data_IF_359578859866
#
_entry.id   IF_359578859866
#
_cell.length_a   1.000
_cell.length_b   1.000
_cell.length_c   1.000
_cell.angle_alpha   90.00
_cell.angle_beta   90.00
_cell.angle_gamma   90.00
#
_symmetry.space_group_name_H-M   'P 1'
#
loop_
_entity.id
_entity.type
_entity.pdbx_description
1 polymer ?
#
# COMPACT_ATOMS: atom_id res chain seq x y z
N UNK A 1 -30.77 0.10 -8.16
CA UNK A 1 -30.22 -0.97 -7.42
C UNK A 1 -30.52 -1.27 -6.13
N UNK A 2 -31.20 -1.50 -5.49
CA UNK A 2 -31.28 -0.76 -4.53
C UNK A 2 -31.40 -1.63 -3.13
N UNK A 3 -30.43 -2.53 -3.07
CA UNK A 3 -30.52 -3.55 -2.15
C UNK A 3 -29.24 -3.80 -1.83
N UNK A 4 -28.30 -4.81 -0.79
CA UNK A 4 -26.80 -5.13 -0.52
C UNK A 4 -26.27 -5.67 -1.70
N UNK A 5 -26.88 -6.66 -2.63
CA UNK A 5 -25.85 -6.68 -4.00
C UNK A 5 -25.67 -5.94 -4.67
N UNK A 6 -27.14 -5.01 -5.22
CA UNK A 6 -26.70 -3.88 -5.79
C UNK A 6 -25.56 -2.92 -6.11
N UNK A 7 -25.28 -2.84 -4.46
CA UNK A 7 -24.23 -1.84 -3.91
C UNK A 7 -22.70 -2.17 -4.36
N UNK A 8 -22.68 -3.69 -4.14
CA UNK A 8 -21.56 -4.79 -4.81
C UNK A 8 -21.72 -4.63 -6.53
N UNK A 9 -22.32 -5.39 -7.40
CA UNK A 9 -22.46 -4.90 -8.09
C UNK A 9 -22.26 -3.61 -9.01
N UNK A 10 -22.31 -2.31 -8.54
CA UNK A 10 -22.26 -1.06 -8.69
C UNK A 10 -20.67 -1.09 -8.38
N UNK A 11 -20.12 -1.37 -7.30
CA UNK A 11 -18.50 -0.82 -6.79
C UNK A 11 -17.48 -2.18 -8.48
N UNK A 12 -18.16 -3.22 -7.92
CA UNK A 12 -17.79 -3.89 -9.76
C UNK A 12 -17.31 -3.29 -10.61
N UNK A 13 -18.51 -2.93 -11.26
CA UNK A 13 -18.88 -2.10 -12.22
C UNK A 13 -17.84 -0.72 -12.31
N UNK A 14 -18.00 -0.17 -11.34
CA UNK A 14 -16.74 1.30 -11.58
C UNK A 14 -15.35 0.56 -11.07
N UNK A 15 -15.48 -0.60 -10.59
CA UNK A 15 -13.73 -0.95 -11.08
C UNK A 15 -13.84 -1.60 -12.19
N UNK A 16 -14.13 -2.25 -12.61
CA UNK A 16 -14.57 -2.57 -14.29
C UNK A 16 -14.35 -1.49 -15.24
N UNK A 17 -14.92 -0.61 -15.20
CA UNK A 17 -14.77 0.51 -15.96
C UNK A 17 -13.23 1.09 -15.44
N UNK A 18 -13.13 1.31 -14.57
CA UNK A 18 -11.42 1.54 -14.12
C UNK A 18 -10.56 0.34 -14.80
N UNK A 19 -10.65 -0.83 -14.79
CA UNK A 19 -9.65 -1.57 -15.87
C UNK A 19 -9.84 -1.04 -17.04
N UNK A 20 -10.90 -1.02 -17.66
CA UNK A 20 -11.39 -0.70 -19.06
C UNK A 20 -10.55 0.26 -19.71
N UNK A 21 -11.05 1.50 -19.28
CA UNK A 21 -10.25 2.63 -19.26
C UNK A 21 -8.54 2.56 -19.36
N UNK A 22 -8.24 1.84 -18.51
CA UNK A 22 -6.62 1.64 -18.40
C UNK A 22 -6.20 0.74 -19.47
N UNK A 23 -6.58 -0.69 -19.55
CA UNK A 23 -6.45 -1.14 -20.88
C UNK A 23 -6.66 -0.27 -22.08
N UNK A 24 -7.99 0.26 -22.62
CA UNK A 24 -8.31 0.60 -23.47
C UNK A 24 -7.33 1.75 -23.70
N UNK A 25 -7.01 2.89 -22.99
CA UNK A 25 -5.70 3.49 -22.75
C UNK A 25 -4.06 3.22 -23.00
N UNK A 26 -4.09 2.24 -22.50
CA UNK A 26 -2.61 1.55 -23.08
C UNK A 26 -2.84 0.94 -24.57
N UNK A 27 -4.14 -0.06 -24.83
CA UNK A 27 -4.24 -0.31 -25.83
C UNK A 27 -4.32 0.79 -27.31
N UNK A 28 -5.19 1.81 -26.91
CA UNK A 28 -5.00 2.89 -28.14
C UNK A 28 -3.28 2.95 -27.80
N UNK A 29 -2.44 3.84 -26.83
CA UNK A 29 -1.70 4.03 -26.74
C UNK A 29 -0.56 3.20 -28.09
N UNK A 30 -0.60 1.66 -28.00
CA UNK A 30 -0.14 1.09 -28.56
C UNK A 30 -0.05 0.93 -30.35
N UNK A 31 -1.52 1.09 -30.01
CA UNK A 31 -2.10 1.11 -31.83
C UNK A 31 -2.08 2.72 -32.52
N UNK A 32 -1.82 3.49 -31.46
CA UNK A 32 -1.78 5.13 -32.11
C UNK A 32 -0.26 5.42 -32.22
N UNK A 33 0.83 4.99 -31.51
CA UNK A 33 1.88 5.23 -31.51
C UNK A 33 2.81 4.64 -32.17
N UNK A 34 3.85 6.15 -32.90
CA UNK A 34 4.31 5.54 -33.73
C UNK A 34 5.70 4.75 -33.88
N UNK A 35 5.23 2.95 -34.45
CA UNK A 35 6.53 2.30 -34.23
C UNK A 35 7.37 2.73 -35.21
N UNK A 36 8.75 3.11 -34.51
CA UNK A 36 9.92 3.10 -35.16
C UNK A 36 10.38 1.73 -34.85
N UNK A 37 10.72 1.18 -36.55
CA UNK A 37 11.13 -0.12 -36.11
C UNK A 37 12.58 -0.23 -36.25
N UNK A 38 12.90 0.79 -36.41
CA UNK A 38 14.65 0.95 -35.77
C UNK A 38 14.72 0.96 -34.13
N UNK A 39 15.05 -0.42 -33.41
CA UNK A 39 15.48 0.28 -32.10
C UNK A 39 16.88 0.48 -32.02
N UNK A 40 17.31 1.91 -32.35
CA UNK A 40 18.89 2.56 -32.05
C UNK A 40 19.31 1.64 -31.03
N UNK A 41 20.67 1.42 -30.64
CA UNK A 41 21.18 1.45 -30.01
C UNK A 41 21.42 2.25 -28.68
N UNK A 42 20.86 1.21 -27.23
CA UNK A 42 21.04 2.31 -26.15
C UNK A 42 19.29 2.90 -26.16
N UNK A 43 18.28 2.19 -26.51
CA UNK A 43 17.05 3.04 -26.99
C UNK A 43 16.08 2.45 -24.90
N UNK A 44 16.75 1.28 -24.91
CA UNK A 44 16.34 0.32 -23.75
C UNK A 44 17.28 0.26 -22.43
N UNK A 45 18.38 0.56 -22.38
CA UNK A 45 19.18 0.85 -21.34
C UNK A 45 18.71 1.63 -20.61
N UNK A 46 19.21 1.53 -19.25
CA UNK A 46 18.77 2.53 -18.33
C UNK A 46 19.28 3.61 -18.34
N UNK A 47 18.96 4.37 -17.91
CA UNK A 47 19.40 6.36 -17.71
C UNK A 47 20.21 6.25 -17.09
N UNK A 48 21.49 6.62 -17.26
CA UNK A 48 22.56 7.22 -16.05
C UNK A 48 23.54 8.05 -17.37
N UNK A 49 22.55 8.95 -17.60
CA UNK A 49 23.54 10.27 -18.63
C UNK A 49 24.40 9.71 -19.20
N UNK A 50 24.38 9.13 -19.99
CA UNK A 50 25.68 8.62 -21.30
C UNK A 50 26.68 7.82 -20.56
N UNK A 51 26.30 7.04 -18.90
CA UNK A 51 27.43 6.36 -18.87
C UNK A 51 26.58 4.83 -18.77
N UNK A 52 27.13 3.90 -19.48
CA UNK A 52 26.71 2.43 -19.13
C UNK A 52 26.52 1.92 -17.61
N UNK A 53 25.11 1.61 -17.32
CA UNK A 53 24.45 1.75 -16.09
C UNK A 53 25.16 0.40 -15.29
N UNK A 54 25.25 1.37 -14.05
CA UNK A 54 26.00 0.24 -12.91
C UNK A 54 25.03 -0.38 -12.16
N UNK A 55 25.32 -1.58 -11.46
CA UNK A 55 24.26 -2.28 -10.71
C UNK A 55 23.30 -2.83 -11.72
N UNK A 56 23.46 -4.31 -11.15
CA UNK A 56 22.64 -5.13 -11.91
C UNK A 56 21.48 -5.52 -10.71
N UNK A 57 20.60 -5.77 -11.53
CA UNK A 57 18.73 -6.19 -10.82
C UNK A 57 19.13 -6.64 -9.43
N UNK A 58 19.99 -6.87 -8.95
CA UNK A 58 20.30 -7.34 -7.23
C UNK A 58 21.31 -6.36 -6.92
N UNK A 59 21.26 -4.88 -6.96
CA UNK A 59 22.33 -4.21 -6.14
C UNK A 59 20.91 -4.47 -4.55
N UNK A 60 21.59 -4.36 -4.20
CA UNK A 60 21.42 -5.37 -2.10
C UNK A 60 20.98 -3.81 -1.67
N UNK A 61 19.01 -3.98 -1.36
CA UNK A 61 18.48 -2.63 -0.99
C UNK A 61 18.78 -2.79 0.29
N UNK A 62 18.55 -1.67 0.74
CA UNK A 62 18.59 -1.76 2.32
C UNK A 62 18.02 -2.19 3.36
N UNK A 63 18.72 -3.13 3.77
CA UNK A 63 17.89 -3.64 5.01
C UNK A 63 17.14 -3.30 5.77
N UNK A 64 16.91 -1.89 5.99
CA UNK A 64 16.23 -1.15 6.69
C UNK A 64 14.52 -0.67 5.48
N UNK A 65 14.41 -1.01 4.62
CA UNK A 65 13.35 -1.23 3.68
C UNK A 65 12.44 -2.51 4.64
N UNK A 66 13.23 -3.55 4.38
CA UNK A 66 12.53 -4.66 4.87
C UNK A 66 11.85 -4.81 6.89
N UNK A 67 13.02 -3.85 7.37
CA UNK A 67 12.22 -3.50 8.83
C UNK A 67 11.06 -2.14 8.83
N UNK A 68 11.01 -1.09 7.83
CA UNK A 68 10.16 -0.36 7.59
C UNK A 68 8.60 -1.58 7.46
N UNK A 69 8.92 -2.39 6.57
CA UNK A 69 7.64 -3.01 5.83
C UNK A 69 7.26 -3.90 6.45
N UNK A 70 8.39 -4.21 7.28
CA UNK A 70 8.21 -5.78 8.76
C UNK A 70 7.14 -4.79 9.83
N UNK A 71 7.36 -3.69 10.17
CA UNK A 71 7.16 -2.59 10.97
C UNK A 71 5.58 -2.51 10.69
N UNK A 72 5.48 -2.27 9.69
CA UNK A 72 4.21 -1.42 8.97
C UNK A 72 2.96 -2.82 8.82
N UNK A 73 3.57 -3.98 8.44
CA UNK A 73 2.18 -5.26 8.31
C UNK A 73 2.35 -5.34 9.35
N UNK A 74 3.13 -5.52 10.54
CA UNK A 74 2.34 -5.67 12.00
C UNK A 74 1.42 -4.74 12.38
N UNK A 75 1.84 -3.74 12.24
CA UNK A 75 0.93 -2.39 12.74
C UNK A 75 -0.69 -2.25 11.89
N UNK A 76 -0.11 -2.79 10.53
CA UNK A 76 -1.70 -2.88 9.97
C UNK A 76 -2.35 -3.71 10.26
N UNK A 77 -1.69 -4.72 9.97
CA UNK A 77 -3.05 -6.13 10.91
C UNK A 77 -3.72 -6.19 12.33
N UNK A 78 -2.49 -4.60 13.38
CA UNK A 78 -3.21 -4.88 14.42
C UNK A 78 -4.67 -3.69 14.92
N UNK A 79 -4.00 -2.41 13.51
CA UNK A 79 -5.06 -1.73 13.19
C UNK A 79 -6.42 -2.00 12.94
N UNK A 80 -6.53 -2.97 11.63
CA UNK A 80 -7.53 -3.95 11.77
C UNK A 80 -8.95 -4.43 12.90
N UNK A 81 -8.19 -4.68 14.12
CA UNK A 81 -8.56 -4.92 15.18
C UNK A 81 -9.58 -3.75 15.87
N UNK A 82 -9.28 -2.61 14.81
CA UNK A 82 -10.14 -1.07 15.40
C UNK A 82 -11.81 -1.87 15.23
N UNK A 83 -11.66 -2.01 13.90
CA UNK A 83 -13.23 -1.85 13.53
C UNK A 83 -14.25 -2.71 13.94
N UNK A 84 -13.70 -3.56 14.48
CA UNK A 84 -15.12 -4.35 15.23
C UNK A 84 -15.28 -3.63 16.32
N UNK A 85 -14.37 -3.45 17.39
CA UNK A 85 -14.53 -2.21 18.38
C UNK A 85 -15.96 -0.79 17.82
N UNK A 86 -14.78 -0.28 16.90
CA UNK A 86 -16.00 0.79 16.50
C UNK A 86 -17.07 0.41 16.01
N UNK A 87 -17.22 -0.67 16.04
CA UNK A 87 -18.89 -1.00 15.56
C UNK A 87 -19.93 -1.43 16.98
N UNK A 88 -18.82 -1.93 18.13
CA UNK A 88 -20.03 -2.42 18.70
C UNK A 88 -19.99 -1.39 20.04
N UNK A 89 -19.05 -0.05 19.81
CA UNK A 89 -18.79 0.88 21.38
C UNK A 89 -20.22 1.34 21.43
N UNK A 90 -21.37 1.49 21.11
CA UNK A 90 -22.51 2.36 21.22
C UNK A 90 -23.62 1.23 21.86
N UNK A 91 -23.37 -0.35 21.72
CA UNK A 91 -24.37 -1.68 22.33
C UNK A 91 -24.03 -1.27 23.87
N UNK A 92 -25.40 -1.80 24.15
CA UNK A 92 -25.68 -1.94 25.58
C UNK A 92 -24.84 -2.47 26.62
N UNK A 93 -24.28 -1.95 27.34
CA UNK A 93 -23.26 -3.37 27.74
C UNK A 93 -21.57 -2.57 27.62
N UNK A 94 -21.30 -1.94 26.27
CA UNK A 94 -19.72 -1.90 25.88
C UNK A 94 -19.21 -0.34 26.10
N UNK A 95 -19.70 0.19 26.83
CA UNK A 95 -19.86 1.94 26.59
C UNK A 95 -18.09 1.78 27.71
N UNK A 96 -18.08 2.07 28.64
CA UNK A 96 -16.65 2.83 29.42
C UNK A 96 -15.50 1.48 29.79
N UNK A 97 -16.39 0.63 29.61
CA UNK A 97 -15.13 -0.50 29.41
C UNK A 97 -14.35 -0.95 28.22
N UNK A 98 -15.29 -0.84 27.39
CA UNK A 98 -14.72 -1.02 25.96
C UNK A 98 -13.97 0.12 25.50
N UNK A 99 -13.73 1.14 25.72
CA UNK A 99 -12.88 2.88 25.77
C UNK A 99 -11.58 2.32 26.20
N UNK A 100 -11.88 1.53 28.00
CA UNK A 100 -10.57 1.91 28.79
C UNK A 100 -9.60 0.15 27.94
N UNK A 101 -10.18 -0.95 27.39
CA UNK A 101 -10.08 -1.89 27.05
C UNK A 101 -9.31 -1.60 25.33
N UNK A 102 -10.22 -0.71 24.93
CA UNK A 102 -9.28 0.27 23.31
C UNK A 102 -8.22 0.91 23.88
N UNK A 103 -8.38 1.97 24.80
CA UNK A 103 -7.28 2.38 25.34
C UNK A 103 -5.90 1.79 25.62
N UNK A 104 -6.37 0.22 26.37
CA UNK A 104 -5.16 -0.31 26.65
C UNK A 104 -4.68 -0.91 25.55
N UNK A 105 -5.63 -1.36 24.24
CA UNK A 105 -4.94 -1.65 23.10
C UNK A 105 -3.79 -0.45 22.01
N UNK A 106 -4.36 0.60 22.50
CA UNK A 106 -3.54 1.37 21.30
C UNK A 106 -2.77 2.15 22.39
N UNK A 107 -2.48 1.70 23.49
CA UNK A 107 -1.19 2.36 24.28
C UNK A 107 -0.26 1.44 23.96
N UNK A 108 -0.49 -0.35 23.73
CA UNK A 108 0.57 -1.17 23.89
C UNK A 108 0.87 -0.71 22.20
N UNK A 109 0.00 -0.52 21.16
CA UNK A 109 0.49 -0.01 19.75
C UNK A 109 1.17 1.07 19.98
N UNK A 110 0.94 2.25 20.68
CA UNK A 110 2.11 3.51 20.56
C UNK A 110 3.65 3.12 21.38
N UNK A 111 2.98 1.59 22.60
CA UNK A 111 4.63 1.47 23.18
C UNK A 111 5.88 0.40 22.09
N UNK A 112 4.64 -0.12 21.06
CA UNK A 112 6.03 -0.71 19.87
C UNK A 112 6.71 0.30 19.24
N UNK A 113 5.54 1.50 18.90
CA UNK A 113 6.31 2.64 18.18
C UNK A 113 7.42 3.27 18.87
N UNK A 114 7.09 3.32 20.19
CA UNK A 114 8.26 4.08 20.89
C UNK A 114 9.32 3.74 21.34
N UNK A 115 8.98 2.75 21.09
CA UNK A 115 10.81 1.40 21.39
C UNK A 115 10.92 1.46 19.97
N UNK A 116 10.60 1.07 18.94
CA UNK A 116 11.16 1.30 17.72
C UNK A 116 12.05 2.24 17.50
N UNK A 117 11.30 3.50 17.44
CA UNK A 117 11.96 5.26 17.53
C UNK A 117 12.98 5.20 18.90
N UNK A 118 12.74 4.51 19.50
CA UNK A 118 14.38 4.92 20.93
C UNK A 118 15.42 4.28 20.46
N UNK A 119 15.38 2.48 19.80
CA UNK A 119 16.10 2.70 19.30
C UNK A 119 16.44 2.57 18.09
N UNK A 120 16.24 3.40 17.56
CA UNK A 120 16.95 4.20 16.41
C UNK A 120 16.78 3.74 14.87
N UNK A 121 15.71 2.45 14.93
CA UNK A 121 15.16 2.01 13.67
C UNK A 121 14.55 2.40 12.66
N UNK A 122 13.96 3.68 12.93
CA UNK A 122 13.45 4.69 12.11
C UNK A 122 14.17 5.64 11.86
N UNK A 123 15.65 5.29 11.57
CA UNK A 123 16.37 6.81 11.46
C UNK A 123 16.80 6.54 10.17
N UNK A 124 16.76 7.59 9.22
CA UNK A 124 17.43 7.75 8.15
C UNK A 124 18.31 8.41 7.22
N UNK A 125 19.57 7.83 8.50
CA UNK A 125 20.94 8.71 7.94
C UNK A 125 21.68 7.83 7.84
#
# INVERSE_FOLDING_TARGET
>A
MDGYLGTYATLGLVLAAGVLVFVGAFGANKLLSPAHPAEPPGKRIAYESGIDPVGGDWAQAQIRYYVYAYLYVLFAVEAVFLFPWAVIFDRPGFGVVTVAEMGIFVAVLALGILYAWRKKILTWT
#
